data_IF_261988339650
#
_entry.id   IF_261988339650
#
_cell.length_a   1.000
_cell.length_b   1.000
_cell.length_c   1.000
_cell.angle_alpha   90.00
_cell.angle_beta   90.00
_cell.angle_gamma   90.00
#
_symmetry.space_group_name_H-M   'P 1'
#
loop_
_entity.id
_entity.type
_entity.pdbx_description
1 polymer ?
#
# COMPACT_ATOMS: atom_id res chain seq x y z
N UNK A 1 35.18 -32.89 -19.48
CA UNK A 1 34.23 -32.17 -19.68
C UNK A 1 33.15 -32.03 -19.35
N UNK A 2 32.68 -30.96 -18.41
CA UNK A 2 32.01 -30.45 -17.57
C UNK A 2 32.11 -29.04 -16.89
N UNK A 3 31.01 -28.38 -17.71
CA UNK A 3 30.87 -26.80 -17.15
C UNK A 3 29.12 -26.66 -17.39
N UNK A 4 28.37 -27.12 -16.40
CA UNK A 4 27.24 -26.42 -16.28
C UNK A 4 27.58 -25.04 -15.29
N UNK A 5 26.90 -24.47 -15.95
CA UNK A 5 26.77 -22.73 -15.54
C UNK A 5 26.27 -23.10 -13.71
N UNK A 6 26.98 -22.20 -12.87
CA UNK A 6 26.51 -21.70 -11.36
C UNK A 6 25.17 -20.82 -11.76
N UNK A 7 23.77 -21.89 -11.26
CA UNK A 7 22.66 -20.31 -11.30
C UNK A 7 22.98 -19.78 -9.94
N UNK A 8 22.63 -18.46 -10.52
CA UNK A 8 22.46 -17.41 -9.53
C UNK A 8 21.41 -17.49 -8.66
N UNK A 9 21.87 -17.98 -7.34
CA UNK A 9 20.84 -17.95 -6.09
C UNK A 9 20.48 -16.49 -6.28
N UNK A 10 19.18 -16.57 -6.10
CA UNK A 10 18.20 -15.78 -5.79
C UNK A 10 18.03 -15.88 -4.44
N UNK A 11 18.82 -14.45 -4.25
CA UNK A 11 18.76 -14.09 -2.57
C UNK A 11 17.44 -13.69 -2.16
N UNK A 12 17.16 -14.40 -1.23
CA UNK A 12 15.51 -14.22 -0.76
C UNK A 12 15.82 -12.69 -0.18
N UNK A 13 15.16 -11.51 -1.00
CA UNK A 13 15.11 -10.25 -0.65
C UNK A 13 14.38 -10.11 0.65
N UNK A 14 14.92 -9.40 1.82
CA UNK A 14 14.53 -9.25 3.45
C UNK A 14 13.31 -8.46 3.32
N UNK A 15 11.95 -8.37 3.86
CA UNK A 15 11.09 -7.61 3.87
C UNK A 15 11.98 -6.63 5.27
N UNK A 16 11.83 -5.01 4.65
CA UNK A 16 12.49 -4.37 5.31
C UNK A 16 11.05 -3.76 6.42
N UNK A 17 10.92 -3.53 7.41
CA UNK A 17 9.83 -3.19 8.68
C UNK A 17 10.27 -1.30 8.29
N UNK A 18 8.92 -0.53 7.92
CA UNK A 18 9.56 1.32 7.61
C UNK A 18 8.41 1.39 8.97
N UNK A 19 8.59 2.54 8.94
CA UNK A 19 7.86 3.47 9.97
C UNK A 19 7.88 5.03 9.26
N UNK A 20 6.55 5.60 8.98
CA UNK A 20 6.13 7.04 8.21
C UNK A 20 5.12 7.69 9.23
N UNK A 21 5.62 8.45 9.22
CA UNK A 21 4.40 9.57 9.92
C UNK A 21 3.49 10.43 8.99
N UNK A 22 2.42 10.17 9.09
CA UNK A 22 1.27 10.55 8.36
C UNK A 22 0.78 11.99 8.80
N UNK A 23 0.18 12.26 7.89
CA UNK A 23 -0.24 14.66 8.34
C UNK A 23 -0.62 14.59 9.47
N UNK A 24 -1.33 13.72 10.45
CA UNK A 24 -1.61 14.07 11.74
C UNK A 24 -0.69 13.41 12.71
N UNK A 25 0.64 13.05 12.38
CA UNK A 25 1.70 13.23 13.51
C UNK A 25 1.82 11.42 13.97
N UNK A 26 0.64 10.59 13.20
CA UNK A 26 0.78 9.48 13.40
C UNK A 26 1.92 8.44 12.24
N UNK A 27 1.84 7.46 13.24
CA UNK A 27 2.79 6.45 12.75
C UNK A 27 2.73 5.39 12.05
N UNK A 28 2.44 5.32 11.15
CA UNK A 28 2.08 3.97 9.87
C UNK A 28 3.25 2.87 9.57
N UNK A 29 3.01 1.76 9.90
CA UNK A 29 3.80 1.05 9.95
C UNK A 29 3.72 0.10 8.63
N UNK A 30 4.47 -0.56 7.95
CA UNK A 30 5.07 -1.30 6.94
C UNK A 30 6.00 -1.90 6.43
N UNK A 31 5.47 -3.03 5.41
CA UNK A 31 6.70 -3.39 4.95
C UNK A 31 7.18 -3.55 3.25
N UNK A 32 8.66 -3.29 3.49
CA UNK A 32 8.97 -3.06 2.06
C UNK A 32 9.45 -4.35 1.71
N UNK A 33 8.91 -4.98 0.27
CA UNK A 33 9.79 -5.54 -0.26
C UNK A 33 10.86 -4.96 -1.19
N UNK A 34 11.72 -5.19 -0.99
CA UNK A 34 13.31 -4.64 -1.80
C UNK A 34 13.37 -5.07 -2.70
N UNK A 35 13.20 -5.08 -3.87
CA UNK A 35 14.42 -5.26 -5.39
C UNK A 35 15.46 -4.68 -5.90
N UNK A 36 15.88 -3.46 -5.46
CA UNK A 36 17.08 -2.71 -5.96
C UNK A 36 16.01 -1.55 -6.75
N UNK A 37 14.35 -1.90 -7.16
CA UNK A 37 13.85 -1.14 -8.04
C UNK A 37 13.52 0.44 -7.18
N UNK A 38 13.95 1.55 -8.35
CA UNK A 38 13.25 2.81 -8.02
C UNK A 38 11.79 2.92 -7.88
N UNK A 39 11.07 2.13 -8.71
CA UNK A 39 9.56 1.98 -8.61
C UNK A 39 9.45 1.46 -7.66
N UNK A 40 8.03 1.87 -7.12
CA UNK A 40 7.36 1.19 -5.92
C UNK A 40 5.91 0.93 -6.42
N UNK A 41 5.41 -0.33 -5.58
CA UNK A 41 4.03 -0.28 -5.85
C UNK A 41 3.39 -0.10 -4.26
N UNK A 42 2.37 -0.03 -3.80
CA UNK A 42 1.70 0.64 -2.69
C UNK A 42 0.67 -0.39 -2.22
N UNK A 43 0.24 -1.49 -1.44
CA UNK A 43 -0.72 -1.94 -1.75
C UNK A 43 -1.50 -1.80 0.21
N UNK A 44 -2.70 -1.80 -0.39
CA UNK A 44 -3.72 -0.92 0.76
C UNK A 44 -4.82 -2.30 1.40
N UNK A 45 -4.89 -2.38 2.47
CA UNK A 45 -5.92 -3.26 3.15
C UNK A 45 -7.14 -3.26 3.25
N UNK A 46 -7.66 -3.98 3.35
CA UNK A 46 -9.51 -4.29 3.47
C UNK A 46 -9.76 -3.81 5.28
N UNK A 47 -11.42 -3.82 5.54
CA UNK A 47 -11.77 -3.10 6.67
C UNK A 47 -11.16 -4.78 7.67
N UNK A 48 -11.09 -3.89 9.17
CA UNK A 48 -10.39 -5.37 9.90
C UNK A 48 -9.59 -5.87 9.75
N UNK A 49 -8.80 -5.38 8.95
CA UNK A 49 -7.50 -5.94 8.07
C UNK A 49 -5.79 -5.21 8.43
N UNK A 50 -5.05 -5.98 7.81
CA UNK A 50 -3.40 -5.07 8.28
C UNK A 50 -3.16 -5.11 6.86
N UNK A 51 -1.33 -5.22 7.04
CA UNK A 51 -0.58 -5.65 6.30
C UNK A 51 -0.23 -6.97 5.69
N UNK A 52 -0.20 -8.12 6.75
CA UNK A 52 -0.06 -9.11 6.82
C UNK A 52 -1.34 -10.05 6.03
N UNK A 53 -2.06 -9.38 5.53
CA UNK A 53 -3.77 -10.11 4.72
C UNK A 53 -2.90 -10.87 3.35
N UNK A 54 -3.31 -12.05 3.49
CA UNK A 54 -3.12 -12.99 2.49
C UNK A 54 -3.01 -12.26 1.32
N UNK A 55 -4.14 -11.85 0.41
CA UNK A 55 -3.75 -11.27 -0.44
C UNK A 55 -3.05 -10.07 -0.70
N UNK A 56 -2.52 -9.49 0.11
CA UNK A 56 -1.73 -8.71 0.19
C UNK A 56 -0.08 -9.57 -0.16
N UNK A 57 -0.22 -10.24 0.89
CA UNK A 57 1.01 -10.99 0.40
C UNK A 57 1.71 -11.77 -0.47
N UNK A 58 0.46 -12.39 -1.36
CA UNK A 58 0.87 -12.72 -2.57
C UNK A 58 0.56 -12.07 -3.91
N UNK A 59 0.07 -11.25 -3.07
CA UNK A 59 0.36 -9.80 -4.33
C UNK A 59 1.65 -9.22 -3.95
N UNK A 60 2.33 -8.96 -3.20
CA UNK A 60 3.74 -8.21 -3.27
C UNK A 60 4.64 -9.72 -3.19
N UNK A 61 4.63 -10.50 -3.42
CA UNK A 61 5.99 -11.85 -3.57
C UNK A 61 5.28 -11.70 -5.14
N UNK A 62 4.46 -11.74 -5.92
CA UNK A 62 4.05 -11.88 -7.30
C UNK A 62 5.26 -10.17 -7.92
N UNK A 63 4.60 -9.18 -7.63
CA UNK A 63 5.40 -7.95 -7.87
C UNK A 63 7.05 -8.24 -7.51
N UNK A 64 7.31 -8.63 -6.10
CA UNK A 64 8.87 -9.23 -6.16
C UNK A 64 9.62 -10.37 -6.84
N UNK A 65 9.10 -10.95 -7.77
CA UNK A 65 9.64 -12.18 -8.66
C UNK A 65 9.47 -11.10 -9.75
N UNK A 66 9.07 -10.17 -10.33
CA UNK A 66 8.95 -9.48 -11.47
C UNK A 66 9.89 -7.96 -11.35
N UNK A 67 10.73 -8.31 -10.49
CA UNK A 67 11.76 -6.96 -10.32
C UNK A 67 11.20 -5.83 -9.77
N UNK A 68 9.77 -5.84 -8.78
CA UNK A 68 9.16 -4.28 -8.58
C UNK A 68 9.28 -4.38 -7.09
N UNK A 69 9.75 -3.29 -6.38
CA UNK A 69 9.51 -2.65 -5.29
C UNK A 69 8.35 -2.75 -4.53
N UNK A 70 7.49 -3.61 -3.10
CA UNK A 70 6.16 -2.83 -2.82
C UNK A 70 6.37 -3.27 -1.62
N UNK A 71 5.18 -2.17 -1.19
CA UNK A 71 5.46 -1.66 -0.11
C UNK A 71 3.88 -2.04 0.52
N UNK A 72 3.55 -2.71 1.53
CA UNK A 72 2.14 -2.42 2.11
C UNK A 72 2.21 -2.30 3.55
N UNK A 73 1.39 -1.86 3.88
CA UNK A 73 1.29 -1.00 5.40
C UNK A 73 0.01 -1.05 6.38
N UNK A 74 0.18 -0.78 7.56
CA UNK A 74 -0.97 -0.61 8.11
C UNK A 74 -1.71 0.71 7.90
N UNK A 75 -3.15 0.90 7.66
CA UNK A 75 -3.76 2.04 8.05
C UNK A 75 -3.96 2.74 9.50
N UNK A 76 -3.77 3.96 9.57
CA UNK A 76 -3.72 4.85 11.25
C UNK A 76 -5.15 4.05 11.81
N UNK A 77 -5.24 3.30 12.74
CA UNK A 77 -6.21 2.34 13.98
C UNK A 77 -5.90 0.73 13.35
N UNK A 78 -5.00 0.26 12.70
CA UNK A 78 -4.98 -1.13 12.36
C UNK A 78 -3.67 -1.28 12.39
N UNK A 79 -3.46 -2.83 13.03
CA UNK A 79 -2.01 -3.11 13.10
C UNK A 79 -0.98 -3.02 13.43
N UNK A 80 -0.04 -3.01 13.47
CA UNK A 80 1.03 -1.94 14.05
C UNK A 80 0.96 -0.11 14.56
N UNK A 81 0.36 0.50 13.10
CA UNK A 81 0.10 1.89 13.15
C UNK A 81 -0.82 2.52 14.49
N UNK A 82 -0.22 3.95 14.38
CA UNK A 82 -0.96 4.26 15.24
C UNK A 82 -2.55 4.90 15.12
N UNK A 83 -3.09 5.54 15.95
CA UNK A 83 -4.56 6.09 15.72
C UNK A 83 -5.78 5.06 16.20
N UNK A 84 -6.68 5.95 15.99
CA UNK A 84 -7.96 5.06 16.08
C UNK A 84 -8.61 4.64 15.40
N UNK A 85 -9.28 3.07 15.33
CA UNK A 85 -10.25 2.38 14.16
C UNK A 85 -11.41 3.44 14.24
N UNK A 86 -11.58 3.85 12.95
CA UNK A 86 -12.82 4.43 12.37
C UNK A 86 -13.16 4.03 11.30
N UNK A 87 -14.84 3.10 11.20
CA UNK A 87 -15.59 2.41 10.18
C UNK A 87 -15.18 3.67 8.85
N UNK A 88 -16.02 5.02 9.41
CA UNK A 88 -16.06 6.14 8.36
C UNK A 88 -14.94 7.05 7.46
N UNK A 89 -13.43 6.31 7.80
CA UNK A 89 -12.46 6.79 7.91
C UNK A 89 -11.72 7.01 6.69
N UNK A 90 -12.26 6.97 5.71
CA UNK A 90 -11.63 6.19 3.85
C UNK A 90 -11.13 7.93 3.35
N UNK A 91 -11.45 8.89 3.78
CA UNK A 91 -10.49 10.10 3.71
C UNK A 91 -9.48 10.25 4.27
N UNK A 92 -9.83 9.62 5.46
CA UNK A 92 -8.21 9.68 6.96
C UNK A 92 -7.60 8.59 5.94
N UNK A 93 -7.69 7.29 5.78
CA UNK A 93 -7.14 6.25 5.00
C UNK A 93 -6.33 7.23 3.82
N UNK A 94 -7.18 8.04 3.12
CA UNK A 94 -6.32 8.33 1.85
C UNK A 94 -5.38 9.51 1.90
N UNK A 95 -5.79 10.02 3.05
CA UNK A 95 -4.47 10.98 3.46
C UNK A 95 -3.35 10.12 3.89
N UNK A 96 -3.46 9.22 4.72
CA UNK A 96 -2.62 8.24 5.30
C UNK A 96 -1.81 7.47 3.70
N UNK A 97 -1.99 7.16 2.84
CA UNK A 97 -1.94 6.29 1.71
C UNK A 97 -1.00 7.94 0.65
N UNK A 98 -1.68 9.01 0.95
CA UNK A 98 -0.55 10.18 0.32
C UNK A 98 0.79 10.49 1.42
N UNK A 99 0.74 10.38 2.36
CA UNK A 99 2.14 10.40 3.33
C UNK A 99 3.00 9.40 3.03
N UNK A 100 2.41 8.05 2.60
CA UNK A 100 3.06 6.90 2.59
C UNK A 100 3.80 7.35 0.57
N UNK A 101 3.32 7.62 -0.22
CA UNK A 101 3.55 7.98 -1.18
C UNK A 101 4.70 9.72 -1.58
N UNK A 102 4.39 10.83 -0.48
CA UNK A 102 5.55 11.48 -0.38
C UNK A 102 6.28 10.97 0.22
N UNK A 103 6.42 10.10 0.97
CA UNK A 103 7.47 9.45 2.03
C UNK A 103 8.49 9.04 0.75
N UNK A 104 8.07 8.06 -0.28
CA UNK A 104 8.84 7.45 -1.01
C UNK A 104 9.40 8.69 -2.41
N UNK A 105 8.43 9.60 -3.36
CA UNK A 105 8.52 10.33 -3.44
C UNK A 105 10.35 11.37 -2.99
N UNK A 106 10.43 11.57 -1.42
CA UNK A 106 11.09 12.29 -0.88
C UNK A 106 12.56 11.47 -0.75
N UNK A 107 12.56 10.15 -1.34
CA UNK A 107 13.77 8.94 -1.22
C UNK A 107 14.27 8.55 -2.16
N UNK A 108 13.90 9.52 -3.66
CA UNK A 108 14.46 9.32 -4.51
C UNK A 108 13.64 8.10 -5.42
N UNK A 109 12.27 7.53 -4.69
CA UNK A 109 11.43 6.47 -5.58
C UNK A 109 10.79 7.13 -6.30
N UNK A 110 10.08 6.05 -7.08
CA UNK A 110 8.88 6.39 -7.89
C UNK A 110 7.10 5.71 -7.42
N UNK A 111 6.19 5.71 -6.76
CA UNK A 111 4.93 5.14 -6.71
C UNK A 111 4.56 5.08 -7.94
N UNK A 112 4.51 3.95 -8.68
CA UNK A 112 4.09 3.87 -10.14
C UNK A 112 2.53 3.80 -9.95
N UNK A 113 2.44 2.83 -9.28
CA UNK A 113 1.04 1.75 -9.17
C UNK A 113 0.46 1.56 -7.44
N UNK A 114 -1.03 2.23 -7.31
CA UNK A 114 -1.33 1.86 -6.11
C UNK A 114 -2.47 0.38 -6.34
N UNK A 115 -2.56 -0.20 -5.19
CA UNK A 115 -3.40 -1.37 -5.91
C UNK A 115 -3.96 -1.59 -3.86
N UNK A 116 -4.98 -1.88 -3.96
CA UNK A 116 -6.41 -1.69 -2.93
C UNK A 116 -7.01 -2.96 -3.02
N UNK A 117 -7.27 -3.44 -1.87
CA UNK A 117 -8.32 -4.88 -2.01
C UNK A 117 -9.50 -4.15 -0.87
N UNK A 118 -10.66 -4.64 -1.14
CA UNK A 118 -12.17 -4.59 -0.45
C UNK A 118 -11.95 -3.13 -0.10
N UNK A 119 -12.10 -2.46 1.09
CA UNK A 119 -12.60 -1.29 1.68
C UNK A 119 -10.74 -0.48 1.14
N UNK A 120 -9.92 -0.80 1.20
CA UNK A 120 -8.31 -0.46 0.21
C UNK A 120 -8.72 0.25 -1.00
N UNK A 121 -9.41 -0.79 -1.83
CA UNK A 121 -9.98 -0.24 -3.17
C UNK A 121 -10.96 0.97 -3.32
N UNK A 122 -11.72 0.83 -2.42
CA UNK A 122 -12.49 2.49 -2.30
C UNK A 122 -11.35 3.70 -1.83
N UNK A 123 -10.24 3.30 -0.75
CA UNK A 123 -9.15 3.94 -0.21
C UNK A 123 -8.64 4.86 -1.36
N UNK A 124 -7.78 3.56 -2.24
CA UNK A 124 -6.84 4.48 -3.34
C UNK A 124 -7.83 4.65 -4.68
N UNK A 125 -9.23 5.01 -4.76
CA UNK A 125 -9.66 5.35 -5.67
C UNK A 125 -10.18 7.02 -5.20
N UNK A 126 -10.45 6.77 -4.29
CA UNK A 126 -10.81 8.35 -2.98
C UNK A 126 -9.59 9.14 -3.33
N UNK A 127 -8.30 8.50 -2.90
CA UNK A 127 -7.06 9.29 -3.50
C UNK A 127 -6.64 9.84 -4.09
N UNK A 128 -7.43 8.88 -5.56
CA UNK A 128 -6.67 9.14 -7.03
C UNK A 128 -7.74 10.56 -7.23
N UNK A 129 -8.96 10.32 -6.75
CA UNK A 129 -9.92 11.88 -6.82
C UNK A 129 -9.39 13.07 -6.23
N UNK A 130 -9.03 12.62 -4.91
CA UNK A 130 -8.49 13.69 -3.79
C UNK A 130 -7.07 14.63 -4.11
N UNK A 131 -6.58 13.62 -4.97
CA UNK A 131 -4.69 13.63 -5.33
C UNK A 131 -4.70 14.21 -6.56
N UNK A 132 -5.45 13.84 -7.62
CA UNK A 132 -5.39 14.12 -9.32
C UNK A 132 -4.36 14.85 -9.52
N UNK A 133 -4.20 16.16 -9.28
CA UNK A 133 -3.08 17.12 -9.13
C UNK A 133 -1.48 17.14 -9.18
N UNK A 134 -1.43 15.98 -8.46
CA UNK A 134 -0.20 15.54 -7.63
C UNK A 134 0.85 15.29 -8.65
N UNK A 135 0.40 14.44 -9.83
CA UNK A 135 0.97 13.48 -10.85
C UNK A 135 1.90 12.65 -10.60
N UNK A 136 1.53 12.20 -8.98
CA UNK A 136 2.67 11.28 -8.56
C UNK A 136 2.48 9.94 -8.45
N UNK A 137 1.21 9.07 -9.37
CA UNK A 137 0.94 7.51 -9.47
C UNK A 137 0.32 7.71 -11.13
N UNK A 138 0.59 6.99 -11.19
CA UNK A 138 0.21 6.25 -13.17
C UNK A 138 -0.91 5.47 -12.73
N UNK A 139 -0.50 4.71 -12.02
CA UNK A 139 -2.11 3.32 -11.94
C UNK A 139 -3.08 3.14 -10.61
N UNK A 140 -4.21 2.44 -10.89
CA UNK A 140 -4.92 2.63 -9.70
C UNK A 140 -5.57 1.12 -10.08
N UNK A 141 -5.32 0.35 -9.02
CA UNK A 141 -5.97 -1.13 -9.17
C UNK A 141 -6.79 -1.09 -8.09
N UNK A 142 -8.54 -1.70 -8.40
CA UNK A 142 -8.86 -1.76 -7.39
C UNK A 142 -9.66 -3.59 -7.07
N UNK A 143 -9.00 -4.28 -5.88
CA UNK A 143 -9.64 -5.79 -6.26
C UNK A 143 -10.35 -5.82 -4.94
N UNK A 144 -11.61 -6.38 -5.87
CA UNK A 144 -12.85 -6.26 -5.10
C UNK A 144 -13.17 -4.98 -4.11
N UNK A 145 -12.99 -4.33 -4.35
CA UNK A 145 -13.56 -3.02 -4.34
C UNK A 145 -15.10 -2.94 -4.33
N UNK A 146 -15.56 -2.30 -2.95
CA UNK A 146 -17.13 -2.16 -3.01
C UNK A 146 -17.42 -0.49 -3.77
N UNK A 147 -18.22 -1.06 -5.31
CA UNK A 147 -19.12 0.42 -5.84
C UNK A 147 -19.95 1.18 -5.38
N UNK A 148 -20.99 0.13 -4.40
CA UNK A 148 -22.13 0.95 -4.16
C UNK A 148 -21.58 1.30 -2.58
N UNK A 149 -21.61 2.57 -2.18
CA UNK A 149 -20.81 2.96 -0.70
C UNK A 149 -22.54 3.28 -0.08
N UNK A 150 -23.52 3.47 -0.82
CA UNK A 150 -24.65 4.25 0.09
C UNK A 150 -25.35 3.08 0.41
N UNK A 151 -25.05 1.72 0.27
CA UNK A 151 -25.95 0.59 1.10
C UNK A 151 -24.61 0.00 1.76
N UNK A 152 -23.68 0.19 2.03
CA UNK A 152 -22.62 0.01 2.39
C UNK A 152 -22.11 1.20 3.81
N UNK A 153 -22.04 2.47 3.66
CA UNK A 153 -21.70 3.33 4.39
C UNK A 153 -22.90 3.75 4.95
N UNK A 154 -23.44 3.51 5.78
CA UNK A 154 -24.28 4.29 6.62
C UNK A 154 -24.30 5.32 7.36
N UNK A 155 -22.89 6.43 6.60
CA UNK A 155 -22.68 7.20 7.26
C UNK A 155 -23.73 7.78 7.99
N UNK A 156 -23.24 7.30 9.83
CA UNK A 156 -23.74 7.69 10.96
C UNK A 156 -24.24 9.66 10.37
N UNK A 157 -25.14 9.64 10.05
CA UNK A 157 -25.76 10.82 10.28
C UNK A 157 -26.26 11.37 11.86
N UNK A 158 -25.75 12.50 12.81
CA UNK A 158 -25.63 12.98 13.52
C UNK A 158 -24.17 13.33 14.38
#
# INVERSE_FOLDING_TARGET
MDSSPKGNSACAQQQQKMEIQNSHNEKLVGLLHETGSREVVVLCHGFKSDKNNTILKNVAAAIEKEGISSFRFDFSGNGESEGGFNYGNYKYEADDLHSVIQHFSNTNRVVTTIIGHSRGGNVVLLYASKYCNDGNVRNIISISGRYDLKKGIRLGDG
#
